data_IF_510467969629
#
_entry.id   IF_510467969629
#
_cell.length_a   1.000
_cell.length_b   1.000
_cell.length_c   1.000
_cell.angle_alpha   90.00
_cell.angle_beta   90.00
_cell.angle_gamma   90.00
#
_symmetry.space_group_name_H-M   'P 1'
#
loop_
_entity.id
_entity.type
_entity.pdbx_description
1 polymer ?
#
# COMPACT_ATOMS: atom_id res chain seq x y z
N UNK A 1 25.99 -44.33 7.87
CA UNK A 1 24.47 -45.10 8.31
C UNK A 1 23.82 -44.09 7.16
N UNK A 2 23.70 -44.47 6.19
CA UNK A 2 23.05 -43.06 5.08
C UNK A 2 21.41 -43.45 5.63
N UNK A 3 20.67 -41.83 5.84
CA UNK A 3 19.14 -41.91 6.01
C UNK A 3 18.37 -42.36 5.04
N UNK A 4 17.49 -43.67 4.84
CA UNK A 4 16.81 -43.70 4.40
C UNK A 4 15.88 -42.62 3.81
N UNK A 5 16.43 -42.02 2.73
CA UNK A 5 15.53 -41.35 1.78
C UNK A 5 14.43 -41.92 1.69
N UNK A 6 13.47 -41.59 2.09
CA UNK A 6 12.13 -42.14 1.48
C UNK A 6 11.91 -41.67 -0.13
N UNK A 7 12.33 -42.84 -0.95
CA UNK A 7 11.94 -42.69 -2.09
C UNK A 7 10.69 -42.22 -2.62
N UNK A 8 9.85 -41.07 -2.33
CA UNK A 8 8.39 -41.02 -3.07
C UNK A 8 8.04 -41.63 -4.47
N UNK A 9 8.01 -42.75 -4.28
CA UNK A 9 7.85 -43.64 -5.00
C UNK A 9 6.14 -42.57 -5.79
N UNK A 10 6.87 -42.15 -7.04
CA UNK A 10 5.32 -41.86 -7.93
C UNK A 10 3.91 -42.36 -7.40
N UNK A 11 2.98 -42.13 -6.84
CA UNK A 11 1.75 -42.71 -6.39
C UNK A 11 1.41 -43.26 -7.82
N UNK A 12 0.95 -42.46 -8.71
CA UNK A 12 0.73 -42.79 -9.93
C UNK A 12 1.68 -44.43 -10.78
N UNK A 13 2.80 -44.02 -10.81
CA UNK A 13 3.12 -45.54 -11.19
C UNK A 13 3.24 -46.95 -10.30
N UNK A 14 3.08 -46.38 -8.57
CA UNK A 14 3.12 -47.50 -7.82
C UNK A 14 1.95 -48.18 -8.31
N UNK A 15 0.68 -47.77 -8.54
CA UNK A 15 -0.37 -47.65 -8.83
C UNK A 15 -0.43 -48.29 -10.10
N UNK A 16 -0.24 -47.56 -11.26
CA UNK A 16 -0.37 -48.57 -12.44
C UNK A 16 0.78 -49.97 -12.20
N UNK A 17 1.70 -49.88 -11.74
CA UNK A 17 2.80 -51.03 -11.40
C UNK A 17 1.61 -51.74 -10.89
N UNK A 18 0.88 -52.12 -9.75
CA UNK A 18 0.09 -53.09 -9.20
C UNK A 18 -1.13 -53.62 -9.79
N UNK A 19 -1.92 -52.70 -10.67
CA UNK A 19 -2.38 -52.97 -11.47
C UNK A 19 -2.10 -54.08 -12.81
N UNK A 20 -1.01 -53.40 -12.96
CA UNK A 20 -0.82 -54.46 -14.10
C UNK A 20 0.08 -55.88 -13.69
N UNK A 21 0.37 -55.99 -12.56
CA UNK A 21 0.51 -57.32 -11.67
C UNK A 21 -0.09 -58.15 -11.44
N UNK A 22 -1.67 -57.63 -11.16
CA UNK A 22 -2.64 -58.19 -10.66
C UNK A 22 -2.90 -58.16 -9.37
N UNK A 23 -2.36 -57.25 -8.85
CA UNK A 23 -2.07 -57.13 -7.47
C UNK A 23 -3.38 -56.20 -6.97
N UNK A 24 -3.82 -55.44 -7.51
CA UNK A 24 -5.20 -54.81 -7.74
C UNK A 24 -6.28 -54.26 -8.72
N UNK A 25 -7.38 -54.42 -8.75
CA UNK A 25 -8.40 -53.66 -9.50
C UNK A 25 -7.88 -52.11 -10.29
N UNK A 26 -7.89 -52.16 -11.40
CA UNK A 26 -7.55 -50.76 -11.59
C UNK A 26 -8.36 -49.89 -11.19
N UNK A 27 -8.37 -48.47 -10.30
CA UNK A 27 -9.10 -47.70 -10.39
C UNK A 27 -9.86 -46.76 -10.77
N UNK A 28 -11.04 -46.36 -10.88
CA UNK A 28 -11.62 -45.43 -12.16
C UNK A 28 -10.75 -44.03 -12.26
N UNK A 29 -9.92 -43.82 -11.21
CA UNK A 29 -9.22 -41.70 -11.44
C UNK A 29 -8.02 -42.58 -12.56
N UNK A 30 -7.65 -43.57 -12.49
CA UNK A 30 -6.18 -44.16 -13.29
C UNK A 30 -6.52 -43.64 -14.79
N UNK A 31 -7.42 -43.91 -15.59
CA UNK A 31 -7.98 -43.06 -16.58
C UNK A 31 -8.05 -41.84 -17.36
N UNK A 32 -8.31 -41.23 -16.01
CA UNK A 32 -8.36 -39.83 -16.13
C UNK A 32 -6.79 -39.07 -15.40
N UNK A 33 -6.14 -39.53 -15.00
CA UNK A 33 -4.28 -39.48 -14.98
C UNK A 33 -3.94 -39.73 -16.78
N UNK A 34 -3.95 -40.31 -17.02
CA UNK A 34 -3.74 -41.15 -18.19
C UNK A 34 -4.23 -40.03 -18.93
N UNK A 35 -5.26 -39.85 -18.97
CA UNK A 35 -5.71 -38.43 -20.26
C UNK A 35 -5.24 -37.49 -19.98
N UNK A 36 -4.94 -36.40 -18.36
CA UNK A 36 -4.52 -35.42 -17.69
C UNK A 36 -3.47 -35.90 -17.01
N UNK A 37 -2.30 -36.22 -17.67
CA UNK A 37 -0.86 -36.40 -16.29
C UNK A 37 -0.38 -35.38 -15.79
N UNK A 38 0.00 -35.60 -14.81
CA UNK A 38 0.41 -34.17 -13.52
C UNK A 38 1.44 -33.89 -14.50
N UNK A 39 2.03 -32.37 -14.02
CA UNK A 39 2.75 -31.57 -14.75
C UNK A 39 4.33 -32.14 -14.32
N UNK A 40 5.01 -31.98 -14.88
CA UNK A 40 6.69 -32.68 -14.33
C UNK A 40 6.86 -31.34 -13.68
N UNK A 41 7.47 -31.94 -12.22
CA UNK A 41 7.65 -31.70 -11.09
C UNK A 41 9.16 -30.93 -11.56
N UNK A 42 9.59 -29.61 -11.41
CA UNK A 42 11.06 -28.87 -11.93
C UNK A 42 12.12 -29.74 -11.03
N UNK A 43 13.66 -30.00 -11.19
CA UNK A 43 13.42 -30.70 -10.11
C UNK A 43 14.54 -29.95 -9.27
N UNK A 44 14.13 -29.99 -7.71
CA UNK A 44 14.16 -29.48 -6.52
C UNK A 44 16.00 -29.66 -6.52
N UNK A 45 17.14 -29.93 -7.45
CA UNK A 45 18.24 -29.80 -7.21
C UNK A 45 18.99 -28.82 -7.05
N UNK A 46 18.73 -27.67 -8.00
CA UNK A 46 19.11 -26.63 -8.14
C UNK A 46 18.63 -24.94 -8.15
N UNK A 47 17.59 -25.05 -7.01
CA UNK A 47 16.52 -23.74 -7.16
C UNK A 47 16.40 -22.90 -6.08
N UNK A 48 17.90 -22.53 -5.62
CA UNK A 48 17.11 -21.40 -4.43
C UNK A 48 15.91 -20.57 -5.18
N UNK A 49 14.95 -20.67 -4.66
CA UNK A 49 14.04 -19.31 -5.16
C UNK A 49 14.31 -18.16 -5.01
N UNK A 50 14.68 -17.90 -6.57
CA UNK A 50 15.00 -16.38 -6.80
C UNK A 50 14.41 -15.13 -6.06
N UNK A 51 15.07 -14.44 -5.40
CA UNK A 51 14.65 -13.42 -4.60
C UNK A 51 14.55 -12.50 -5.40
N UNK A 52 13.19 -11.66 -5.71
CA UNK A 52 12.56 -10.83 -6.41
C UNK A 52 13.23 -9.81 -5.78
N UNK A 53 13.60 -8.66 -6.75
CA UNK A 53 13.52 -7.39 -5.77
C UNK A 53 13.18 -5.93 -6.77
N UNK A 54 13.13 -5.32 -6.41
CA UNK A 54 12.41 -4.25 -7.22
C UNK A 54 13.16 -2.53 -6.98
N UNK A 55 13.60 -1.94 -7.61
CA UNK A 55 14.57 -0.75 -7.46
C UNK A 55 13.51 0.10 -6.34
N UNK A 56 11.92 0.61 -5.91
CA UNK A 56 11.56 0.59 -5.37
C UNK A 56 11.51 0.45 -3.81
N UNK A 57 12.23 -0.72 -3.78
CA UNK A 57 12.27 -1.50 -2.43
C UNK A 57 13.51 -0.96 -2.24
N UNK A 58 14.62 -0.18 -2.33
CA UNK A 58 15.66 0.29 -1.69
C UNK A 58 15.19 2.15 -1.14
N UNK A 59 14.43 2.29 -2.25
CA UNK A 59 13.98 3.92 -1.88
C UNK A 59 12.49 3.75 -0.78
N UNK A 60 12.00 2.87 -0.71
CA UNK A 60 10.61 2.73 0.27
C UNK A 60 11.61 2.05 1.74
N UNK A 61 12.48 1.63 1.52
CA UNK A 61 13.58 1.45 2.85
C UNK A 61 13.89 2.38 3.23
N UNK A 62 14.66 3.54 2.97
CA UNK A 62 15.37 4.35 2.91
C UNK A 62 14.48 5.23 3.15
N UNK A 63 13.57 5.63 2.84
CA UNK A 63 12.20 6.18 3.57
C UNK A 63 11.56 6.14 5.10
N UNK A 64 11.66 4.60 5.05
CA UNK A 64 11.12 3.99 6.11
C UNK A 64 12.06 4.17 7.21
N UNK A 65 13.05 4.37 7.29
CA UNK A 65 14.85 4.54 7.97
C UNK A 65 14.73 5.62 8.67
N UNK A 66 14.40 6.69 7.69
CA UNK A 66 14.34 8.21 7.84
C UNK A 66 13.32 8.55 8.75
N UNK A 67 12.28 7.91 8.97
CA UNK A 67 10.78 8.20 9.56
C UNK A 67 10.53 7.10 11.00
N UNK A 68 11.90 6.54 11.36
CA UNK A 68 12.13 5.53 12.49
C UNK A 68 10.64 4.59 12.48
N UNK A 69 10.16 4.05 11.44
CA UNK A 69 9.53 3.29 10.88
C UNK A 69 7.90 3.71 11.17
N UNK A 70 7.56 4.64 11.62
CA UNK A 70 6.53 5.56 11.92
C UNK A 70 5.47 5.06 10.96
N UNK A 71 5.82 5.62 9.44
CA UNK A 71 5.30 5.40 8.72
C UNK A 71 4.49 3.67 7.68
N UNK A 72 3.64 3.70 7.65
CA UNK A 72 3.11 2.57 6.78
C UNK A 72 3.68 1.94 5.67
N UNK A 73 3.75 0.89 5.29
CA UNK A 73 4.60 0.13 4.54
C UNK A 73 3.66 0.63 2.84
N UNK A 74 2.10 0.87 3.05
CA UNK A 74 2.03 1.52 1.67
C UNK A 74 2.04 2.66 0.98
N UNK A 75 2.38 3.50 2.32
CA UNK A 75 2.58 5.01 1.94
C UNK A 75 4.08 5.21 1.77
N UNK A 76 4.90 4.66 2.08
CA UNK A 76 6.38 4.31 1.81
C UNK A 76 6.38 3.45 0.26
N UNK A 77 5.45 2.52 -0.31
CA UNK A 77 5.60 2.38 -0.98
C UNK A 77 5.24 3.41 -2.64
N UNK A 78 4.22 3.98 -2.16
CA UNK A 78 3.74 4.98 -2.75
C UNK A 78 4.84 6.10 -3.21
N UNK A 79 5.49 6.87 -1.78
CA UNK A 79 6.62 7.59 -1.91
C UNK A 79 7.54 7.09 -3.02
N UNK A 80 7.68 5.79 -2.66
CA UNK A 80 9.03 5.42 -3.74
C UNK A 80 8.71 5.25 -5.57
N UNK A 81 7.55 4.98 -5.54
CA UNK A 81 7.05 5.05 -7.16
C UNK A 81 6.92 6.24 -7.54
N UNK A 82 6.12 7.53 -6.56
CA UNK A 82 6.11 8.62 -7.17
C UNK A 82 7.61 8.91 -7.12
N UNK A 83 8.91 9.54 -6.44
CA UNK A 83 10.21 9.51 -6.27
C UNK A 83 10.73 8.57 -7.90
N UNK A 84 10.67 7.61 -8.08
CA UNK A 84 10.76 6.67 -8.65
C UNK A 84 10.41 7.59 -10.45
N UNK A 85 9.49 7.74 -10.22
CA UNK A 85 8.69 8.74 -11.91
C UNK A 85 9.81 9.87 -11.46
N UNK A 86 9.79 10.78 -10.88
CA UNK A 86 10.76 11.62 -10.74
C UNK A 86 12.49 11.58 -11.01
N UNK A 87 12.82 10.56 -10.88
CA UNK A 87 13.76 10.16 -11.20
C UNK A 87 14.11 9.68 -12.53
N UNK A 88 13.05 9.10 -13.04
CA UNK A 88 13.15 8.10 -14.54
C UNK A 88 12.82 9.83 -15.29
N UNK A 89 12.05 10.64 -14.88
CA UNK A 89 12.56 12.20 -15.94
C UNK A 89 12.97 12.86 -15.70
N UNK A 90 14.44 12.28 -15.04
CA UNK A 90 15.51 13.24 -14.90
C UNK A 90 15.78 14.08 -13.94
N UNK A 91 15.08 13.95 -13.05
CA UNK A 91 15.67 14.91 -11.79
C UNK A 91 16.19 13.54 -10.37
N UNK A 92 17.13 14.21 -9.86
CA UNK A 92 18.27 13.58 -9.29
C UNK A 92 17.48 12.97 -7.58
N UNK A 93 18.09 11.97 -7.48
CA UNK A 93 17.64 11.26 -6.17
C UNK A 93 17.06 12.42 -5.16
N UNK A 94 17.65 13.35 -4.70
CA UNK A 94 17.91 14.24 -3.53
C UNK A 94 17.21 15.10 -3.99
N UNK A 95 16.85 15.67 -4.92
CA UNK A 95 15.98 16.80 -5.68
C UNK A 95 14.52 16.12 -5.60
N UNK A 96 13.94 14.77 -6.12
CA UNK A 96 13.21 14.15 -5.93
C UNK A 96 12.34 13.84 -4.34
N UNK A 97 13.64 13.58 -3.55
CA UNK A 97 13.24 13.47 -2.49
C UNK A 97 12.19 14.38 -1.58
N UNK A 98 13.37 15.41 -1.86
CA UNK A 98 12.68 16.61 -1.17
C UNK A 98 11.83 17.22 -1.69
N UNK A 99 11.05 16.91 -2.55
CA UNK A 99 10.37 17.82 -3.14
C UNK A 99 8.90 17.10 -3.00
N UNK A 100 9.23 15.53 -2.49
CA UNK A 100 8.47 14.31 -2.07
C UNK A 100 7.88 14.97 -0.99
N UNK A 101 8.91 15.23 -0.07
CA UNK A 101 8.82 15.20 2.11
C UNK A 101 7.60 15.90 1.74
N UNK A 102 7.27 17.40 1.59
CA UNK A 102 6.01 18.00 1.81
C UNK A 102 5.11 17.76 1.44
N UNK A 103 4.82 17.01 0.36
CA UNK A 103 3.65 16.26 -0.12
C UNK A 103 3.24 15.24 1.05
N UNK A 104 4.02 14.27 1.21
CA UNK A 104 3.88 13.02 2.07
C UNK A 104 3.88 13.36 3.80
N UNK A 105 4.09 14.41 4.27
CA UNK A 105 4.03 15.25 5.28
C UNK A 105 2.82 15.39 5.69
N UNK A 106 2.21 16.07 4.72
CA UNK A 106 0.67 16.04 4.36
C UNK A 106 -0.05 15.04 4.75
N UNK A 107 0.55 13.94 3.51
CA UNK A 107 -0.53 12.69 3.46
C UNK A 107 -0.45 11.44 4.42
N UNK A 108 0.41 11.71 5.28
CA UNK A 108 1.28 11.15 6.49
C UNK A 108 0.15 11.24 7.63
N UNK A 109 -0.27 12.76 7.91
CA UNK A 109 -0.79 13.13 8.65
C UNK A 109 -2.46 13.04 8.83
N UNK A 110 -3.07 13.09 7.26
CA UNK A 110 -4.29 12.69 6.85
C UNK A 110 -4.02 11.28 7.45
N UNK A 111 -3.47 10.16 7.12
CA UNK A 111 -3.80 9.15 6.92
C UNK A 111 -3.60 8.56 8.75
N UNK A 112 -2.38 8.88 9.34
CA UNK A 112 -2.69 8.85 10.87
C UNK A 112 -3.91 9.28 11.25
N UNK A 113 -4.42 10.46 11.15
CA UNK A 113 -5.88 10.94 11.84
C UNK A 113 -7.13 9.67 11.24
N UNK A 114 -6.93 9.40 9.91
CA UNK A 114 -8.06 8.77 9.18
C UNK A 114 -7.98 7.14 10.17
N UNK A 115 -6.83 6.84 10.56
CA UNK A 115 -6.80 5.46 11.47
C UNK A 115 -7.49 5.33 12.63
N UNK A 116 -6.33 7.30 13.41
CA UNK A 116 -6.94 7.20 14.59
C UNK A 116 -8.01 7.07 14.63
N UNK A 117 -8.86 7.54 14.10
CA UNK A 117 -10.71 8.24 13.78
C UNK A 117 -11.19 6.91 14.26
N UNK A 118 -10.94 5.94 13.16
CA UNK A 118 -11.31 4.36 12.95
C UNK A 118 -11.35 3.67 13.94
N UNK A 119 -9.98 3.78 14.57
CA UNK A 119 -9.30 2.77 15.98
C UNK A 119 -10.65 3.56 17.42
N UNK A 120 -10.47 5.00 17.30
CA UNK A 120 -11.31 5.45 18.47
C UNK A 120 -13.11 5.36 17.77
N UNK A 121 -13.51 4.75 16.86
CA UNK A 121 -15.11 4.69 16.85
C UNK A 121 -15.57 6.00 16.48
N UNK A 122 -14.82 6.92 15.99
CA UNK A 122 -14.84 8.49 15.76
C UNK A 122 -15.16 8.54 14.38
N UNK A 123 -16.45 8.53 13.51
CA UNK A 123 -16.75 8.82 12.34
C UNK A 123 -16.52 10.72 12.11
N UNK A 124 -15.13 10.42 11.26
CA UNK A 124 -14.71 12.21 10.75
C UNK A 124 -14.80 12.27 9.67
N UNK A 125 -15.55 13.45 9.32
CA UNK A 125 -16.33 13.94 8.01
C UNK A 125 -14.91 13.45 6.98
N UNK A 126 -14.99 13.35 5.66
CA UNK A 126 -14.21 13.18 4.51
C UNK A 126 -13.32 14.22 4.49
N UNK A 127 -11.75 14.47 4.60
CA UNK A 127 -10.39 15.38 4.64
C UNK A 127 -11.06 16.40 3.45
N UNK A 128 -11.89 16.09 2.32
CA UNK A 128 -12.29 17.26 1.52
C UNK A 128 -13.36 17.94 2.06
N UNK A 129 -14.02 17.75 2.72
CA UNK A 129 -15.25 18.62 3.13
C UNK A 129 -14.47 19.82 4.47
N UNK A 130 -13.30 19.42 4.89
CA UNK A 130 -12.71 20.33 6.18
C UNK A 130 -11.96 21.28 5.35
N UNK A 131 -11.41 20.98 4.37
CA UNK A 131 -10.88 22.30 3.50
C UNK A 131 -11.90 23.24 2.94
N UNK A 132 -13.17 22.97 2.16
CA UNK A 132 -13.81 23.82 2.31
C UNK A 132 -14.99 24.29 3.70
N UNK A 133 -14.62 23.73 4.67
CA UNK A 133 -15.91 24.36 6.05
C UNK A 133 -14.37 25.64 6.34
N UNK A 134 -12.92 24.84 6.55
CA UNK A 134 -12.21 25.86 6.83
C UNK A 134 -12.08 26.83 6.10
N UNK A 135 -12.78 27.09 4.83
CA UNK A 135 -12.33 28.26 3.70
C UNK A 135 -13.88 29.17 4.33
N UNK A 136 -15.04 28.50 4.37
CA UNK A 136 -15.93 28.70 4.85
C UNK A 136 -16.36 29.65 6.11
N UNK A 137 -15.49 29.55 6.88
CA UNK A 137 -15.14 29.80 8.06
C UNK A 137 -14.48 31.30 8.03
N UNK A 138 -13.04 31.31 7.70
CA UNK A 138 -12.63 32.52 7.16
C UNK A 138 -12.91 32.89 6.44
N UNK A 139 -13.81 32.85 5.37
CA UNK A 139 -14.51 33.79 4.90
C UNK A 139 -15.70 34.63 5.63
N UNK A 140 -16.92 33.96 6.49
CA UNK A 140 -17.35 34.10 7.27
C UNK A 140 -16.80 35.41 8.53
N UNK A 141 -15.54 35.04 8.82
CA UNK A 141 -15.09 35.49 9.83
C UNK A 141 -14.71 37.04 8.88
N UNK A 142 -14.32 36.97 7.88
CA UNK A 142 -13.86 38.44 7.36
C UNK A 142 -15.12 38.83 7.07
N UNK A 143 -16.22 38.58 6.35
CA UNK A 143 -17.48 39.00 6.52
C UNK A 143 -17.86 40.02 7.54
N UNK A 144 -18.13 39.15 8.54
CA UNK A 144 -18.12 39.71 10.23
C UNK A 144 -17.62 40.87 10.70
N UNK A 145 -16.00 40.86 9.94
CA UNK A 145 -15.00 41.81 10.77
C UNK A 145 -15.67 42.87 9.89
N UNK A 146 -16.14 42.98 8.33
CA UNK A 146 -15.98 43.91 7.45
C UNK A 146 -17.15 44.93 7.86
N UNK A 147 -18.40 43.78 8.04
CA UNK A 147 -19.62 44.38 8.56
C UNK A 147 -19.43 45.14 9.95
N UNK A 148 -18.69 44.48 10.83
CA UNK A 148 -18.64 45.09 12.44
C UNK A 148 -17.65 46.85 11.66
N UNK A 149 -16.83 47.11 11.06
CA UNK A 149 -16.03 48.21 10.55
C UNK A 149 -16.89 49.31 9.88
N UNK A 150 -17.62 48.32 9.31
CA UNK A 150 -18.84 49.29 8.55
C UNK A 150 -19.71 50.17 9.39
N UNK A 151 -20.54 49.35 10.48
CA UNK A 151 -21.58 49.94 11.64
C UNK A 151 -20.70 50.58 12.38
N UNK A 152 -19.38 50.78 13.28
CA UNK A 152 -18.60 51.01 13.54
C UNK A 152 -18.31 52.89 12.71
N UNK A 153 -18.01 52.73 11.10
CA UNK A 153 -18.28 53.77 10.35
C UNK A 153 -19.65 54.67 10.57
N UNK A 154 -20.59 53.92 10.07
CA UNK A 154 -21.95 54.87 9.93
C UNK A 154 -22.36 55.30 11.33
N UNK A 155 -21.83 54.86 12.45
CA UNK A 155 -22.01 55.66 14.16
C UNK A 155 -21.02 56.73 14.05
N UNK A 156 -19.89 56.68 13.68
CA UNK A 156 -19.18 57.45 13.95
C UNK A 156 -19.31 58.67 12.93
N UNK A 157 -20.26 58.23 11.83
CA UNK A 157 -20.23 59.40 11.03
C UNK A 157 -21.57 60.04 11.66
N UNK A 158 -22.82 59.51 11.86
CA UNK A 158 -24.54 59.78 12.74
C UNK A 158 -23.79 60.67 13.68
N UNK A 159 -22.76 60.31 14.90
CA UNK A 159 -22.09 60.89 15.70
C UNK A 159 -21.69 62.49 15.40
N UNK A 160 -20.96 62.71 14.38
CA UNK A 160 -19.96 63.74 13.65
C UNK A 160 -21.50 64.75 12.86
N UNK A 161 -22.74 64.39 12.80
CA UNK A 161 -24.12 65.09 12.18
C UNK A 161 -24.53 65.43 13.03
N UNK A 162 -24.28 65.04 14.41
CA UNK A 162 -25.37 65.24 15.46
C UNK A 162 -24.76 66.46 16.27
#
# INVERSE_FOLDING_TARGET
MGRARKRTVDMIRLVKGLCRNGGMHRPSWVSMVDRFPPPPIPRHDRDTVPVIKFPQDRLAELYMRQRDGVVDDQTAYEFADEQLTLIEQGISEKDAYNLLIEKYDQVESHRFLDKFSKMRGIEFADPAEYDDIEKGWVEAESRAIKEAMRLEHEEREALRKM
#
